data_IF_957891736928
#
_entry.id   IF_957891736928
#
_cell.length_a   1.000
_cell.length_b   1.000
_cell.length_c   1.000
_cell.angle_alpha   90.00
_cell.angle_beta   90.00
_cell.angle_gamma   90.00
#
_symmetry.space_group_name_H-M   'P 1'
#
loop_
_entity.id
_entity.type
_entity.pdbx_description
1 polymer ?
#
# COMPACT_ATOMS: atom_id res chain seq x y z
N UNK A 1 -11.15 24.08 12.78
CA UNK A 1 -12.55 23.98 12.47
C UNK A 1 -12.94 22.50 12.23
N UNK A 2 -13.93 22.24 13.27
CA UNK A 2 -14.25 20.69 12.87
C UNK A 2 -15.35 20.56 11.36
N UNK A 3 -15.04 19.71 10.72
CA UNK A 3 -15.59 19.05 9.73
C UNK A 3 -16.65 17.77 10.20
N UNK A 4 -17.70 17.69 10.69
CA UNK A 4 -18.71 16.81 11.50
C UNK A 4 -19.22 15.89 10.21
N UNK A 5 -19.54 15.13 10.26
CA UNK A 5 -19.69 13.92 9.71
C UNK A 5 -21.35 13.92 9.24
N UNK A 6 -20.90 13.73 7.90
CA UNK A 6 -21.93 13.50 6.92
C UNK A 6 -22.31 11.84 6.84
N UNK A 7 -22.46 10.96 6.44
CA UNK A 7 -22.55 9.64 5.66
C UNK A 7 -22.58 10.34 4.47
N UNK A 8 -21.48 10.47 3.89
CA UNK A 8 -21.28 10.43 2.47
C UNK A 8 -21.64 9.55 1.36
N UNK A 9 -22.86 9.47 1.13
CA UNK A 9 -23.07 8.32 0.04
C UNK A 9 -22.37 7.75 -0.92
N UNK A 10 -21.86 6.82 -0.49
CA UNK A 10 -20.95 6.33 -1.97
C UNK A 10 -21.49 6.28 -3.25
N UNK A 11 -21.16 6.86 -4.11
CA UNK A 11 -22.19 6.89 -5.68
C UNK A 11 -21.13 5.40 -6.17
N UNK A 12 -22.42 4.56 -6.90
CA UNK A 12 -21.82 3.67 -7.23
C UNK A 12 -20.44 3.77 -8.72
N UNK A 13 -20.02 3.33 -8.61
CA UNK A 13 -18.91 3.05 -10.10
C UNK A 13 -19.74 3.13 -10.99
N UNK A 14 -18.78 3.95 -12.06
CA UNK A 14 -19.97 3.95 -13.55
C UNK A 14 -19.00 3.25 -14.39
N UNK A 15 -19.68 2.11 -14.99
CA UNK A 15 -18.97 1.21 -15.51
C UNK A 15 -17.72 1.96 -16.85
N UNK A 16 -18.23 3.28 -17.22
CA UNK A 16 -17.81 3.69 -18.47
C UNK A 16 -15.62 4.14 -17.49
N UNK A 17 -16.37 4.62 -16.34
CA UNK A 17 -14.99 5.11 -15.31
C UNK A 17 -14.16 3.89 -15.08
N UNK A 18 -12.77 4.63 -15.08
CA UNK A 18 -11.44 3.52 -14.93
C UNK A 18 -10.42 4.23 -13.95
N UNK A 19 -9.68 3.84 -13.76
CA UNK A 19 -8.86 4.00 -12.19
C UNK A 19 -7.29 3.67 -13.39
N UNK A 20 -6.58 4.58 -13.45
CA UNK A 20 -5.00 3.99 -13.84
C UNK A 20 -4.29 4.10 -12.60
N UNK A 21 -3.90 2.67 -12.53
CA UNK A 21 -3.08 2.25 -11.45
C UNK A 21 -1.72 2.04 -11.84
N UNK A 22 -0.90 2.94 -11.28
CA UNK A 22 0.68 2.64 -11.45
C UNK A 22 1.31 2.47 -10.26
N UNK A 23 2.80 2.20 -10.26
CA UNK A 23 3.27 1.42 -9.68
C UNK A 23 2.55 -0.04 -8.77
N UNK A 24 1.81 -0.49 -9.38
CA UNK A 24 1.33 -1.70 -8.89
C UNK A 24 1.45 -2.69 -9.41
N UNK A 25 2.27 -2.95 -10.32
CA UNK A 25 2.55 -4.22 -10.90
C UNK A 25 4.39 -4.61 -9.94
N UNK A 26 4.48 -4.04 -8.45
CA UNK A 26 5.93 -4.36 -8.00
C UNK A 26 5.10 -5.39 -6.74
N UNK A 27 5.71 -5.68 -5.45
CA UNK A 27 6.10 -6.24 -4.51
C UNK A 27 5.02 -6.27 -3.47
N UNK A 28 4.28 -5.27 -3.55
CA UNK A 28 3.02 -5.05 -2.83
C UNK A 28 1.95 -4.40 -2.95
N UNK A 29 2.58 -4.13 -4.79
CA UNK A 29 0.78 -3.67 -5.82
C UNK A 29 0.17 -4.02 -5.97
N UNK A 30 -0.24 -5.62 -6.25
CA UNK A 30 -1.44 -6.28 -6.97
C UNK A 30 -2.22 -6.82 -5.56
N UNK A 31 -1.63 -6.36 -3.43
CA UNK A 31 -2.65 -6.33 -2.88
C UNK A 31 -3.49 -5.36 -2.93
N UNK A 32 -3.02 -3.72 -3.14
CA UNK A 32 -3.39 -2.91 -3.33
C UNK A 32 -5.17 -2.64 -4.82
N UNK A 33 -4.55 -3.55 -5.74
CA UNK A 33 -5.11 -3.72 -6.71
C UNK A 33 -6.30 -4.36 -6.08
N UNK A 34 -6.31 -5.55 -5.32
CA UNK A 34 -7.04 -6.52 -4.52
C UNK A 34 -7.85 -5.17 -4.02
N UNK A 35 -6.78 -4.36 -2.91
CA UNK A 35 -7.71 -3.57 -2.41
C UNK A 35 -9.08 -2.32 -3.05
N UNK A 36 -8.94 -2.21 -3.99
CA UNK A 36 -9.67 -1.40 -5.06
C UNK A 36 -10.63 -1.98 -5.56
N UNK A 37 -10.82 -2.99 -5.72
CA UNK A 37 -11.74 -4.49 -5.88
C UNK A 37 -12.62 -4.36 -4.55
N UNK A 38 -12.30 -4.44 -3.40
CA UNK A 38 -12.77 -4.71 -2.51
C UNK A 38 -14.07 -3.44 -2.00
N UNK A 39 -13.13 -2.11 -2.84
CA UNK A 39 -14.08 -0.90 -2.91
C UNK A 39 -14.90 -1.03 -3.80
N UNK A 40 -15.82 -2.06 -4.35
CA UNK A 40 -16.19 -2.09 -5.28
C UNK A 40 -15.84 -1.94 -7.11
N UNK A 41 -14.58 -1.40 -7.08
CA UNK A 41 -14.60 -1.30 -8.66
C UNK A 41 -14.17 -2.64 -9.47
N UNK A 42 -14.86 -2.97 -10.32
CA UNK A 42 -14.18 -4.01 -11.07
C UNK A 42 -12.97 -4.04 -12.08
N UNK A 43 -12.44 -5.51 -11.92
CA UNK A 43 -11.07 -5.47 -12.22
C UNK A 43 -11.03 -5.10 -13.97
N UNK A 44 -11.80 -4.76 -14.69
CA UNK A 44 -12.32 -4.29 -16.46
C UNK A 44 -11.58 -2.56 -16.18
N UNK A 45 -12.05 -2.03 -15.11
CA UNK A 45 -12.05 -0.71 -14.79
C UNK A 45 -10.70 -0.65 -13.85
N UNK A 46 -9.82 -1.35 -13.96
CA UNK A 46 -8.38 -1.21 -13.52
C UNK A 46 -7.49 -1.43 -14.43
N UNK A 47 -7.02 -0.10 -15.15
CA UNK A 47 -5.99 0.06 -15.71
C UNK A 47 -4.45 -0.15 -15.27
N UNK A 48 -3.59 -1.33 -15.67
CA UNK A 48 -2.32 -1.28 -14.82
C UNK A 48 -1.43 -1.20 -15.39
N UNK A 49 -0.70 0.18 -15.18
CA UNK A 49 0.36 0.69 -16.16
C UNK A 49 1.93 0.24 -15.43
N UNK A 50 2.44 -0.44 -16.50
CA UNK A 50 3.88 -1.55 -16.73
C UNK A 50 4.73 -1.15 -17.56
N UNK A 51 5.56 -0.85 -17.35
CA UNK A 51 6.79 -1.07 -18.75
C UNK A 51 7.09 -2.64 -19.32
N UNK A 52 6.28 -4.10 -18.00
CA UNK A 52 6.72 -5.28 -18.88
C UNK A 52 5.19 -5.72 -18.34
N UNK A 53 4.79 -5.89 -19.47
CA UNK A 53 3.10 -6.11 -19.71
C UNK A 53 3.31 -7.94 -19.39
N UNK A 54 4.25 -8.64 -19.77
CA UNK A 54 4.62 -9.87 -19.62
C UNK A 54 5.14 -10.50 -18.00
N UNK A 55 5.47 -9.62 -17.29
CA UNK A 55 5.73 -9.59 -16.00
C UNK A 55 4.69 -10.30 -15.18
N UNK A 56 5.03 -11.74 -13.92
CA UNK A 56 4.43 -12.28 -13.52
C UNK A 56 3.49 -11.63 -12.81
N UNK A 57 3.37 -10.48 -12.11
CA UNK A 57 2.52 -9.63 -11.94
C UNK A 57 1.25 -9.32 -12.70
N UNK A 58 2.00 -8.93 -13.68
CA UNK A 58 0.96 -8.09 -14.48
C UNK A 58 0.19 -9.61 -15.45
N UNK A 59 0.94 -10.84 -15.61
CA UNK A 59 -0.19 -11.87 -16.09
C UNK A 59 -1.12 -12.43 -15.03
N UNK A 60 -0.91 -12.37 -13.59
CA UNK A 60 -1.55 -12.43 -12.50
C UNK A 60 -2.69 -11.38 -12.52
N UNK A 61 -2.48 -10.18 -12.62
CA UNK A 61 -3.49 -9.27 -12.50
C UNK A 61 -4.19 -9.15 -13.97
N UNK A 62 -3.83 -9.74 -14.95
CA UNK A 62 -4.40 -9.73 -15.97
C UNK A 62 -5.52 -11.07 -16.25
N UNK A 63 -5.06 -12.12 -15.88
CA UNK A 63 -5.67 -13.14 -15.08
C UNK A 63 -6.99 -12.93 -14.75
N UNK A 64 -6.91 -12.18 -13.56
CA UNK A 64 -7.68 -11.52 -12.79
C UNK A 64 -8.80 -10.65 -13.49
N UNK A 65 -8.43 -10.30 -14.71
CA UNK A 65 -9.49 -9.43 -15.01
C UNK A 65 -9.30 -7.72 -15.36
N UNK A 66 -8.09 -7.59 -15.00
CA UNK A 66 -7.30 -6.20 -14.92
C UNK A 66 -6.69 -5.81 -16.24
N UNK A 67 -6.82 -4.93 -16.81
CA UNK A 67 -6.37 -3.70 -18.13
C UNK A 67 -5.20 -4.11 -17.85
N UNK A 68 -4.32 -4.28 -18.75
CA UNK A 68 -2.70 -4.06 -18.56
C UNK A 68 -2.65 -3.10 -19.72
N UNK A 69 -1.93 -2.10 -19.74
CA UNK A 69 -1.62 -0.94 -20.32
C UNK A 69 0.20 -0.72 -20.33
N UNK A 70 0.65 -0.96 -21.51
CA UNK A 70 2.21 -0.43 -21.51
C UNK A 70 2.55 0.71 -21.46
N UNK A 71 3.63 1.38 -20.85
CA UNK A 71 4.10 2.83 -20.80
C UNK A 71 5.53 2.89 -19.88
N UNK A 72 5.65 3.74 -19.63
CA UNK A 72 6.93 3.95 -18.95
C UNK A 72 7.01 5.30 -18.24
N UNK A 73 7.17 5.64 -17.34
CA UNK A 73 7.08 7.02 -16.82
C UNK A 73 7.86 7.97 -17.17
N UNK A 74 9.33 7.30 -17.76
CA UNK A 74 10.06 8.21 -18.59
C UNK A 74 10.03 8.44 -20.17
N UNK A 75 8.60 8.30 -20.63
CA UNK A 75 8.30 8.50 -22.63
C UNK A 75 7.07 8.98 -22.13
N UNK A 76 6.68 10.41 -22.30
CA UNK A 76 5.92 10.98 -22.16
C UNK A 76 4.72 10.67 -23.55
N UNK A 77 5.20 10.17 -24.53
CA UNK A 77 4.23 9.81 -25.55
C UNK A 77 3.59 8.47 -25.10
N UNK A 78 4.11 7.59 -24.29
CA UNK A 78 3.62 6.30 -23.70
C UNK A 78 2.44 6.63 -22.14
N UNK A 79 2.72 7.40 -21.61
CA UNK A 79 1.81 8.15 -20.67
C UNK A 79 0.60 8.87 -21.92
N UNK A 80 0.89 9.06 -22.65
CA UNK A 80 -0.38 10.19 -23.47
C UNK A 80 -1.39 8.92 -23.40
N UNK A 81 -0.81 7.66 -24.22
CA UNK A 81 -1.61 6.97 -25.05
C UNK A 81 -2.10 5.92 -23.71
N UNK A 82 -1.34 5.72 -22.41
CA UNK A 82 -1.93 5.15 -21.45
C UNK A 82 -2.96 5.28 -20.81
N UNK A 83 -3.17 6.71 -20.50
CA UNK A 83 -3.68 7.48 -19.80
C UNK A 83 -4.97 7.50 -20.29
N UNK A 84 -5.19 7.82 -21.59
CA UNK A 84 -6.91 7.54 -22.25
C UNK A 84 -8.05 7.11 -21.56
N UNK A 85 -8.80 7.31 -21.24
CA UNK A 85 -9.76 7.00 -20.82
C UNK A 85 -9.89 6.62 -19.06
N UNK A 86 -8.63 6.81 -18.61
CA UNK A 86 -9.05 6.89 -16.90
C UNK A 86 -9.56 8.49 -16.62
N UNK A 87 -10.57 8.03 -15.71
CA UNK A 87 -11.06 9.47 -14.96
C UNK A 87 -10.36 9.12 -13.36
N UNK A 88 -9.68 8.43 -13.11
CA UNK A 88 -8.52 8.41 -11.94
C UNK A 88 -7.57 7.61 -12.17
N UNK A 89 -6.73 8.40 -10.92
CA UNK A 89 -5.49 7.36 -10.79
C UNK A 89 -4.87 7.14 -9.02
N UNK A 90 -4.65 5.97 -9.26
CA UNK A 90 -3.95 5.34 -8.20
C UNK A 90 -2.31 4.86 -8.08
N UNK A 91 -1.66 6.26 -7.95
CA UNK A 91 0.09 6.44 -7.67
C UNK A 91 -0.12 5.22 -6.84
N UNK A 92 1.00 4.25 -6.64
CA UNK A 92 1.32 3.40 -5.54
C UNK A 92 2.71 3.80 -5.40
N UNK A 93 3.23 3.79 -6.43
CA UNK A 93 5.07 4.51 -6.60
C UNK A 93 5.33 4.75 -8.00
N UNK A 94 6.41 5.84 -8.15
CA UNK A 94 6.87 6.03 -8.91
C UNK A 94 8.23 5.94 -9.19
N UNK A 95 8.78 5.21 -8.19
CA UNK A 95 9.73 4.59 -8.20
C UNK A 95 10.18 3.24 -7.53
N UNK A 96 11.42 2.14 -7.99
CA UNK A 96 11.31 0.90 -7.41
C UNK A 96 11.54 0.37 -6.37
N UNK A 97 11.10 -0.37 -5.76
CA UNK A 97 11.35 -0.83 -4.53
C UNK A 97 12.81 -1.60 -4.19
N UNK A 98 13.27 -0.55 -4.25
CA UNK A 98 15.32 -0.49 -3.91
C UNK A 98 15.80 -0.24 -2.21
N UNK A 99 16.63 -0.93 -2.29
CA UNK A 99 17.51 -0.76 -0.44
C UNK A 99 17.86 0.37 -0.55
N UNK A 100 17.92 1.45 -1.39
CA UNK A 100 18.15 2.69 -1.76
C UNK A 100 17.43 3.59 -2.29
N UNK A 101 17.50 5.01 -1.72
CA UNK A 101 17.07 6.11 -2.28
C UNK A 101 16.37 5.72 -3.72
N UNK A 102 15.59 6.24 -4.87
CA UNK A 102 15.70 6.48 -6.20
C UNK A 102 16.09 7.42 -6.51
N UNK A 103 16.77 7.93 -7.34
CA UNK A 103 16.85 9.18 -7.48
C UNK A 103 15.90 9.86 -8.25
N UNK A 104 15.46 8.81 -9.54
CA UNK A 104 14.75 9.39 -10.17
C UNK A 104 13.50 9.32 -10.05
N UNK A 105 12.73 9.14 -8.94
CA UNK A 105 11.62 8.79 -8.72
C UNK A 105 10.50 10.59 -8.75
N UNK A 106 11.16 11.22 -8.38
CA UNK A 106 10.49 12.68 -8.19
C UNK A 106 10.65 13.30 -10.32
N UNK A 107 11.39 12.74 -10.42
CA UNK A 107 11.56 13.76 -11.89
C UNK A 107 9.81 12.42 -12.98
N UNK A 108 10.18 10.91 -12.24
CA UNK A 108 9.30 10.39 -12.66
C UNK A 108 7.82 10.90 -12.32
N UNK A 109 7.65 11.15 -10.90
CA UNK A 109 6.29 11.78 -10.39
C UNK A 109 5.86 13.04 -11.19
N UNK A 110 6.82 14.21 -11.83
CA UNK A 110 6.86 14.85 -12.28
C UNK A 110 6.42 14.82 -14.12
N UNK A 111 6.48 14.03 -14.75
CA UNK A 111 6.39 13.52 -15.96
C UNK A 111 5.10 12.77 -16.15
N UNK A 112 4.42 11.93 -14.66
CA UNK A 112 3.51 11.59 -14.41
C UNK A 112 2.69 12.48 -14.34
N UNK A 113 2.60 13.50 -13.71
CA UNK A 113 1.76 14.59 -13.19
C UNK A 113 1.55 15.53 -14.59
N UNK A 114 2.49 15.96 -15.03
CA UNK A 114 1.74 16.59 -16.60
C UNK A 114 0.99 16.09 -17.51
N UNK A 115 1.47 14.34 -17.46
CA UNK A 115 0.89 13.64 -18.26
C UNK A 115 -1.02 13.55 -18.22
N UNK A 116 -0.86 13.44 -16.86
CA UNK A 116 -2.44 13.25 -15.96
C UNK A 116 -2.85 14.71 -16.20
N UNK A 117 -2.25 15.71 -15.88
CA UNK A 117 -2.75 17.42 -15.87
C UNK A 117 -3.44 17.06 -17.38
N UNK A 118 -3.26 16.82 -18.54
CA UNK A 118 -3.33 16.64 -19.80
C UNK A 118 -4.60 15.79 -20.14
N UNK A 119 -5.03 14.98 -19.37
CA UNK A 119 -6.20 14.18 -19.57
C UNK A 119 -6.89 14.64 -18.64
N UNK A 120 -8.28 13.78 -19.03
CA UNK A 120 -9.42 13.53 -18.05
C UNK A 120 -9.37 13.17 -16.65
N UNK A 121 -8.17 12.49 -15.88
CA UNK A 121 -8.28 12.52 -14.46
C UNK A 121 -8.67 13.27 -13.91
N UNK A 122 -9.70 13.27 -12.91
CA UNK A 122 -10.19 14.36 -12.29
C UNK A 122 -9.53 14.30 -10.60
N UNK A 123 -8.85 12.97 -10.09
CA UNK A 123 -8.81 12.46 -9.08
C UNK A 123 -7.92 11.74 -8.87
N UNK A 124 -6.50 12.39 -7.90
CA UNK A 124 -5.29 11.17 -7.73
C UNK A 124 -5.46 11.00 -6.33
N UNK A 125 -5.73 9.97 -6.25
CA UNK A 125 -4.97 8.87 -4.68
C UNK A 125 -3.62 8.42 -4.95
N UNK A 126 -2.81 9.35 -4.21
CA UNK A 126 -1.21 8.72 -3.85
C UNK A 126 -1.27 7.84 -2.79
N UNK A 127 -0.10 7.07 -2.97
CA UNK A 127 0.86 6.28 -1.83
C UNK A 127 1.66 7.39 -0.92
N UNK A 128 1.62 7.74 0.01
CA UNK A 128 2.90 8.55 0.33
C UNK A 128 3.01 8.31 1.73
N UNK A 129 3.59 7.96 2.49
CA UNK A 129 4.20 8.49 4.06
C UNK A 129 3.62 9.48 5.03
N UNK A 130 3.41 8.57 6.35
CA UNK A 130 3.22 9.69 7.25
C UNK A 130 4.36 9.84 8.38
N UNK A 131 4.24 11.25 8.39
CA UNK A 131 5.35 11.68 9.03
C UNK A 131 5.06 12.85 10.87
N UNK A 132 5.57 13.11 11.34
CA UNK A 132 5.75 14.48 11.47
C UNK A 132 6.93 16.13 11.13
N UNK A 133 6.72 17.04 11.13
CA UNK A 133 7.73 17.47 9.66
C UNK A 133 9.41 17.85 10.08
N UNK A 134 9.24 17.36 11.52
CA UNK A 134 10.93 17.00 11.45
C UNK A 134 12.08 15.76 11.18
N UNK A 135 11.01 14.74 10.71
CA UNK A 135 11.21 13.41 10.55
C UNK A 135 12.39 13.21 10.59
N UNK A 136 13.06 13.23 9.78
CA UNK A 136 14.41 12.91 9.27
C UNK A 136 14.85 11.94 8.49
N UNK A 137 13.88 11.56 7.78
CA UNK A 137 14.00 10.63 6.46
C UNK A 137 13.69 10.37 5.03
N UNK A 138 15.15 10.84 4.55
CA UNK A 138 15.11 11.17 3.31
C UNK A 138 14.27 10.34 2.52
N UNK A 139 13.75 9.61 2.63
CA UNK A 139 12.80 8.90 1.66
C UNK A 139 11.19 8.89 1.96
N UNK A 140 10.76 9.31 3.14
CA UNK A 140 9.32 10.65 3.28
C UNK A 140 9.70 11.60 2.78
N UNK A 141 10.67 12.04 2.54
CA UNK A 141 10.59 13.77 2.07
C UNK A 141 10.95 13.59 0.83
N UNK A 142 11.52 12.10 -0.03
CA UNK A 142 10.93 11.98 -1.22
C UNK A 142 9.49 12.03 -1.63
N UNK A 143 8.80 11.38 -1.24
CA UNK A 143 7.41 10.84 -1.21
C UNK A 143 6.62 12.27 -0.93
N UNK A 144 7.01 13.48 -0.36
CA UNK A 144 6.51 14.92 0.08
C UNK A 144 6.93 15.89 -1.36
N UNK A 145 8.09 15.25 -1.96
CA UNK A 145 8.52 16.26 -3.31
C UNK A 145 7.99 15.71 -4.21
N UNK A 146 7.19 14.00 -4.13
CA UNK A 146 6.23 13.35 -5.39
C UNK A 146 4.51 14.12 -4.80
N UNK A 147 4.27 14.25 -3.97
CA UNK A 147 3.22 15.22 -3.90
C UNK A 147 2.86 16.15 -3.58
N UNK A 148 4.26 17.45 -3.76
CA UNK A 148 4.61 18.93 -4.29
C UNK A 148 4.31 18.20 -5.70
N UNK A 149 5.44 17.99 -6.36
CA UNK A 149 5.02 17.63 -7.87
C UNK A 149 3.66 17.60 -8.63
N UNK A 150 2.72 16.61 -8.18
CA UNK A 150 1.10 16.61 -8.14
C UNK A 150 0.57 17.66 -8.10
N UNK A 151 0.75 18.32 -6.92
CA UNK A 151 0.10 19.57 -6.58
C UNK A 151 0.27 20.59 -7.69
N UNK A 152 1.47 20.93 -7.89
CA UNK A 152 2.18 21.87 -8.48
C UNK A 152 1.83 21.70 -9.95
N UNK A 153 1.60 20.54 -10.45
CA UNK A 153 0.90 20.72 -12.02
C UNK A 153 -0.69 20.87 -12.03
N UNK A 154 -1.44 21.28 -10.45
CA UNK A 154 -2.19 21.38 -10.54
C UNK A 154 -3.30 20.46 -10.77
N UNK A 155 -3.23 19.40 -10.25
CA UNK A 155 -3.87 18.45 -9.81
C UNK A 155 -4.90 18.24 -8.87
N UNK A 156 -6.30 17.38 -8.70
CA UNK A 156 -6.80 17.06 -7.74
C UNK A 156 -6.11 15.75 -6.86
N UNK A 157 -5.72 15.68 -5.44
CA UNK A 157 -4.95 14.92 -5.27
C UNK A 157 -5.43 14.56 -3.77
N UNK A 158 -5.39 13.45 -2.88
CA UNK A 158 -5.48 12.94 -1.85
C UNK A 158 -4.45 11.83 -1.37
N UNK A 159 -3.17 12.63 -0.58
CA UNK A 159 -2.07 11.84 -0.22
C UNK A 159 -2.64 11.03 0.57
N UNK A 160 -2.38 9.32 0.62
CA UNK A 160 -2.92 8.66 1.65
C UNK A 160 -1.53 8.29 1.70
N UNK A 161 -1.55 8.89 3.07
CA UNK A 161 0.15 8.73 4.14
C UNK A 161 0.18 7.70 5.28
N UNK A 162 0.86 6.39 4.25
CA UNK A 162 0.83 5.28 5.37
C UNK A 162 1.93 5.28 6.34
N UNK A 163 2.39 4.23 7.60
CA UNK A 163 3.36 3.75 7.89
C UNK A 163 3.73 2.74 7.75
N UNK A 164 3.89 1.74 8.88
CA UNK A 164 4.90 0.91 8.40
C UNK A 164 3.85 -0.24 7.49
N UNK A 165 4.44 -0.33 6.46
CA UNK A 165 3.21 -1.65 5.79
C UNK A 165 4.02 -3.27 6.61
N UNK A 166 2.41 -3.60 7.07
CA UNK A 166 2.45 -4.73 7.68
C UNK A 166 3.03 -5.84 6.82
N UNK A 167 2.87 -5.90 5.33
CA UNK A 167 3.96 -6.50 3.95
C UNK A 167 4.98 -6.27 4.52
N UNK A 168 5.80 -5.53 4.97
CA UNK A 168 7.57 -5.74 5.39
C UNK A 168 7.89 -6.67 6.23
N UNK A 169 7.04 -7.27 7.18
CA UNK A 169 6.95 -8.43 8.06
C UNK A 169 7.10 -9.54 7.08
N UNK A 170 6.94 -9.90 6.05
CA UNK A 170 6.79 -10.64 5.36
C UNK A 170 8.42 -10.88 4.54
N UNK A 171 9.53 -9.56 4.29
CA UNK A 171 10.83 -10.00 3.74
C UNK A 171 11.64 -10.74 4.70
N UNK A 172 12.75 -11.05 3.88
CA UNK A 172 13.80 -12.19 4.16
C UNK A 172 14.47 -11.52 5.48
N UNK A 173 14.01 -10.39 5.42
CA UNK A 173 15.07 -9.78 6.97
C UNK A 173 14.48 -9.91 7.84
N UNK A 174 12.79 -10.08 8.25
CA UNK A 174 12.53 -10.11 9.36
C UNK A 174 11.81 -11.75 9.52
N UNK A 175 10.47 -12.08 8.79
CA UNK A 175 10.30 -13.02 8.81
C UNK A 175 10.87 -14.71 9.15
N UNK A 176 11.96 -15.02 8.71
CA UNK A 176 12.88 -16.05 8.75
C UNK A 176 12.78 -16.20 10.21
N UNK A 177 13.32 -14.75 11.18
CA UNK A 177 13.21 -14.92 12.13
C UNK A 177 12.64 -15.58 13.36
N UNK A 178 11.49 -14.94 12.68
CA UNK A 178 10.13 -15.39 13.75
C UNK A 178 10.04 -17.07 13.74
N UNK A 179 9.86 -17.11 12.34
CA UNK A 179 9.25 -18.53 12.04
C UNK A 179 10.50 -19.80 12.02
N UNK A 180 11.61 -19.69 12.08
CA UNK A 180 12.58 -20.33 12.15
C UNK A 180 13.49 -20.53 13.40
N UNK A 181 13.54 -19.36 13.71
CA UNK A 181 14.21 -18.87 15.08
C UNK A 181 13.50 -18.63 16.44
N UNK A 182 12.12 -18.42 16.21
CA UNK A 182 10.79 -18.45 17.22
C UNK A 182 11.22 -16.97 18.01
N UNK A 183 11.88 -16.27 16.93
CA UNK A 183 12.34 -14.95 17.95
C UNK A 183 11.75 -13.72 16.92
N UNK A 184 11.31 -12.92 17.35
CA UNK A 184 10.91 -11.76 16.97
C UNK A 184 12.13 -10.51 17.04
N UNK A 185 13.14 -10.50 15.79
CA UNK A 185 14.15 -9.73 16.17
C UNK A 185 14.24 -8.06 15.89
N UNK A 186 13.96 -7.01 16.22
CA UNK A 186 13.76 -5.83 15.90
C UNK A 186 14.40 -4.56 16.33
N UNK A 187 14.81 -3.85 15.87
CA UNK A 187 15.65 -2.38 16.49
C UNK A 187 14.95 -1.01 16.96
N UNK A 188 13.33 -1.43 17.31
CA UNK A 188 12.51 -0.17 17.45
C UNK A 188 12.07 -0.56 19.02
N UNK A 189 12.25 -0.03 20.48
CA UNK A 189 12.13 -0.43 21.49
C UNK A 189 10.39 -1.17 21.66
N UNK A 190 10.91 -2.49 22.56
CA UNK A 190 9.68 -2.88 23.02
C UNK A 190 7.77 -2.11 23.03
N UNK A 191 8.19 -1.39 23.81
CA UNK A 191 6.90 -0.51 24.33
C UNK A 191 6.75 0.82 23.29
N UNK A 192 7.34 0.74 21.90
CA UNK A 192 7.12 2.15 21.52
C UNK A 192 5.81 1.38 20.66
N UNK A 193 4.77 2.29 20.32
CA UNK A 193 3.34 1.94 19.37
C UNK A 193 4.17 2.82 18.09
N UNK A 194 3.80 1.73 17.12
CA UNK A 194 3.86 1.69 15.51
C UNK A 194 2.75 1.59 15.05
N UNK A 195 2.65 2.90 14.01
CA UNK A 195 1.25 2.56 13.06
C UNK A 195 1.52 1.59 12.66
N UNK A 196 0.70 0.60 11.87
CA UNK A 196 0.70 -0.27 10.62
C UNK A 196 -0.35 0.06 10.15
N UNK A 197 0.01 -0.35 8.48
CA UNK A 197 -0.70 0.24 7.48
C UNK A 197 -1.08 -1.16 6.70
N UNK A 198 -1.91 -2.06 5.93
CA UNK A 198 -1.87 -2.84 5.45
C UNK A 198 -2.32 -2.45 3.98
N UNK A 199 -1.59 -2.64 3.00
CA UNK A 199 -1.56 -2.38 1.32
C UNK A 199 -2.79 -1.90 0.69
N UNK A 200 -3.07 -3.66 1.03
CA UNK A 200 -5.02 -3.41 0.62
C UNK A 200 -5.56 -2.64 1.32
N UNK A 201 -6.24 -1.98 2.25
CA UNK A 201 -6.35 -0.62 2.66
C UNK A 201 -5.86 0.82 2.11
N UNK A 202 -4.88 0.50 1.44
CA UNK A 202 -4.23 1.61 0.66
C UNK A 202 -5.36 1.73 -0.35
N UNK A 203 -5.36 0.47 -1.21
CA UNK A 203 -6.54 0.27 -2.21
C UNK A 203 -7.75 0.96 -1.64
N UNK A 204 -8.48 0.12 -0.73
CA UNK A 204 -9.86 0.46 -0.22
C UNK A 204 -10.18 2.07 -0.24
N UNK A 205 -9.04 2.41 0.70
CA UNK A 205 -9.19 3.95 0.97
C UNK A 205 -9.28 4.82 -0.76
N UNK A 206 -7.80 4.69 -1.25
CA UNK A 206 -8.56 5.07 -2.99
C UNK A 206 -9.40 5.05 -3.58
N UNK A 207 -9.93 3.59 -3.50
CA UNK A 207 -11.27 3.31 -4.57
C UNK A 207 -12.18 3.93 -3.73
N UNK A 208 -12.64 4.10 -2.12
CA UNK A 208 -13.63 4.34 -1.85
C UNK A 208 -13.42 6.08 -1.75
N UNK A 209 -12.41 7.23 -1.93
CA UNK A 209 -12.66 8.68 -2.20
C UNK A 209 -12.38 8.81 -3.61
N UNK A 210 -12.14 7.78 -4.53
CA UNK A 210 -12.81 8.22 -5.87
C UNK A 210 -14.24 8.36 -6.35
N UNK A 211 -15.01 7.24 -4.83
CA UNK A 211 -16.53 7.80 -5.27
C UNK A 211 -17.14 8.70 -4.14
N UNK A 212 -16.12 9.42 -3.96
CA UNK A 212 -16.61 10.61 -2.60
C UNK A 212 -16.94 11.94 -3.55
N UNK A 213 -18.00 12.66 -3.14
CA UNK A 213 -18.11 14.05 -3.62
C UNK A 213 -16.44 15.06 -3.22
N UNK A 214 -16.52 14.42 -1.61
CA UNK A 214 -15.41 15.72 -0.98
C UNK A 214 -14.43 14.81 -0.46
N UNK A 215 -13.08 14.64 -0.81
CA UNK A 215 -12.01 14.02 -0.49
C UNK A 215 -10.64 14.79 0.41
N UNK A 216 -10.23 14.91 1.59
CA UNK A 216 -9.23 15.42 1.75
C UNK A 216 -7.72 15.71 1.06
N UNK A 217 -6.91 16.12 1.21
CA UNK A 217 -6.09 16.23 0.69
C UNK A 217 -4.74 15.53 0.84
N UNK A 218 -4.70 15.27 2.42
CA UNK A 218 -4.18 14.10 3.22
C UNK A 218 -5.12 13.66 4.02
N UNK A 219 -4.75 12.28 4.24
CA UNK A 219 -5.24 11.25 5.11
C UNK A 219 -3.83 10.47 5.25
N UNK A 220 -3.55 10.78 6.73
CA UNK A 220 -2.56 9.93 7.50
C UNK A 220 -3.45 8.57 7.76
N UNK A 221 -2.67 7.29 7.17
CA UNK A 221 -3.11 5.99 7.39
C UNK A 221 -2.38 5.44 8.47
N UNK A 222 -3.44 4.93 9.10
CA UNK A 222 -3.19 3.60 10.01
C UNK A 222 -4.50 2.54 9.94
N UNK A 223 -3.93 1.44 9.83
CA UNK A 223 -5.00 -0.21 9.89
C UNK A 223 -4.99 -0.50 11.28
N UNK A 224 -4.05 -0.27 12.44
CA UNK A 224 -3.61 -0.45 13.39
C UNK A 224 -2.58 0.29 14.32
N UNK A 225 -2.41 -0.22 15.49
CA UNK A 225 -1.56 0.58 16.14
C UNK A 225 -0.82 -0.29 17.09
N UNK A 226 0.40 -0.77 16.95
CA UNK A 226 1.05 -2.17 17.95
C UNK A 226 2.44 -1.87 18.16
N UNK A 227 2.96 -2.03 19.86
CA UNK A 227 3.99 -2.21 20.09
C UNK A 227 4.45 -3.48 20.01
N UNK A 228 6.43 -3.06 19.14
CA UNK A 228 7.11 -4.17 18.54
C UNK A 228 6.66 -5.63 19.96
N UNK A 229 6.56 -5.58 21.40
CA UNK A 229 6.11 -6.58 21.91
C UNK A 229 4.98 -6.95 21.57
N UNK A 230 3.48 -6.20 21.31
CA UNK A 230 2.47 -6.96 20.86
C UNK A 230 2.52 -7.66 19.49
N UNK A 231 3.10 -7.75 18.90
CA UNK A 231 3.68 -7.94 17.53
C UNK A 231 3.92 -9.74 17.61
N UNK A 232 5.32 -9.58 18.99
CA UNK A 232 5.99 -10.54 19.08
C UNK A 232 4.55 -11.82 19.80
N UNK A 233 3.67 -11.26 20.63
CA UNK A 233 2.64 -12.03 21.14
C UNK A 233 1.91 -12.72 20.18
N UNK A 234 1.37 -11.51 19.20
CA UNK A 234 0.48 -12.02 18.14
C UNK A 234 1.51 -13.12 17.04
N UNK A 235 2.49 -12.82 17.37
CA UNK A 235 3.34 -14.03 16.78
C UNK A 235 3.84 -14.94 17.32
N UNK A 236 2.96 -15.13 18.97
CA UNK A 236 3.48 -16.19 19.85
C UNK A 236 4.86 -16.67 20.30
N UNK A 237 5.97 -15.22 19.98
CA UNK A 237 8.03 -15.70 20.08
C UNK A 237 8.25 -14.93 20.97
N UNK A 238 9.50 -14.58 21.56
CA UNK A 238 9.82 -14.04 22.37
C UNK A 238 10.34 -12.75 21.49
N UNK A 239 10.31 -11.47 21.89
CA UNK A 239 10.88 -10.22 21.30
C UNK A 239 12.51 -9.86 22.09
N UNK A 240 13.12 -9.43 20.96
CA UNK A 240 14.34 -9.30 21.55
C UNK A 240 14.49 -7.52 20.56
N UNK A 241 14.91 -6.93 21.06
CA UNK A 241 15.79 -5.55 20.53
C UNK A 241 16.84 -6.05 20.08
N UNK A 242 17.39 -5.39 18.96
CA UNK A 242 18.77 -5.30 18.44
C UNK A 242 19.28 -3.81 18.58
N UNK A 243 19.49 -3.53 19.22
CA UNK A 243 20.39 -2.54 19.62
C UNK A 243 21.75 -2.10 19.33
N UNK A 244 22.62 -3.31 19.33
CA UNK A 244 23.99 -3.93 18.19
C UNK A 244 23.71 -3.35 16.91
N UNK A 245 22.80 -4.13 16.15
CA UNK A 245 22.15 -3.90 14.79
C UNK A 245 22.16 -2.25 14.52
N UNK A 246 21.07 -1.57 15.62
CA UNK A 246 20.44 -0.56 15.49
C UNK A 246 21.76 0.65 15.46
N UNK A 247 22.67 0.37 16.36
CA UNK A 247 24.32 1.19 16.19
C UNK A 247 24.85 0.65 15.00
N UNK A 248 25.17 -0.13 14.94
CA UNK A 248 26.04 -0.67 13.55
C UNK A 248 25.12 -0.15 11.98
N UNK A 249 23.80 -0.27 11.88
CA UNK A 249 22.94 0.33 10.83
C UNK A 249 23.14 1.56 10.38
N UNK A 250 23.71 2.73 11.24
CA UNK A 250 24.30 3.88 10.95
C UNK A 250 25.46 3.74 9.82
N UNK A 251 26.13 3.25 9.71
CA UNK A 251 27.95 3.15 9.06
C UNK A 251 27.13 2.36 7.80
N UNK A 252 26.40 0.60 8.14
CA UNK A 252 26.37 -0.13 7.47
C UNK A 252 25.04 0.13 6.10
N UNK A 253 23.94 0.85 6.90
CA UNK A 253 22.69 0.87 6.08
C UNK A 253 22.18 2.17 6.13
N UNK A 254 22.49 3.31 5.93
CA UNK A 254 22.25 4.74 6.80
C UNK A 254 20.94 5.18 6.35
N UNK A 255 20.11 4.90 5.34
CA UNK A 255 18.93 4.95 5.05
C UNK A 255 17.99 3.80 5.75
N UNK A 256 18.25 3.20 6.33
CA UNK A 256 17.60 2.20 7.55
C UNK A 256 17.75 2.56 8.42
N UNK A 257 19.26 2.92 9.07
CA UNK A 257 19.29 3.40 10.24
C UNK A 257 18.28 4.93 10.32
N UNK A 258 17.97 5.52 9.39
CA UNK A 258 16.96 6.52 9.58
C UNK A 258 15.45 6.56 9.88
N UNK A 259 15.13 5.22 8.85
CA UNK A 259 14.15 4.74 9.22
C UNK A 259 13.63 3.75 10.73
N UNK A 260 14.69 3.36 11.32
CA UNK A 260 15.00 2.90 12.62
C UNK A 260 14.66 3.84 13.30
N UNK A 261 15.12 5.38 13.57
CA UNK A 261 15.70 5.95 14.44
C UNK A 261 13.92 6.75 13.99
N UNK A 262 13.31 7.11 13.09
CA UNK A 262 12.11 7.48 13.20
C UNK A 262 11.10 6.43 13.72
N UNK A 263 11.03 5.21 13.68
CA UNK A 263 9.99 4.59 14.20
C UNK A 263 10.78 4.64 15.66
N UNK A 264 11.61 4.65 16.42
CA UNK A 264 11.86 4.41 17.74
C UNK A 264 11.92 6.11 18.41
N UNK A 265 11.93 7.11 17.58
CA UNK A 265 11.68 8.34 18.15
C UNK A 265 10.54 9.02 17.90
N UNK A 266 9.95 8.61 16.80
CA UNK A 266 8.48 9.55 16.29
C UNK A 266 7.77 9.31 17.50
N UNK A 267 7.33 11.09 16.93
CA UNK A 267 6.55 11.60 17.67
C UNK A 267 4.48 11.64 17.70
N UNK A 268 4.54 11.09 16.37
CA UNK A 268 3.42 10.92 15.14
C UNK A 268 2.37 10.60 16.25
N UNK A 269 1.37 11.27 16.02
CA UNK A 269 0.10 10.95 16.82
C UNK A 269 -1.51 10.47 15.69
N UNK A 270 -1.60 9.29 15.39
CA UNK A 270 -2.61 8.70 14.85
C UNK A 270 -3.92 8.64 15.24
N UNK A 271 -5.09 8.79 15.48
CA UNK A 271 -6.17 8.78 16.37
C UNK A 271 -6.58 7.77 14.93
N UNK A 272 -6.52 6.36 15.36
CA UNK A 272 -7.29 5.11 14.98
C UNK A 272 -8.28 4.91 14.99
N UNK A 273 -8.93 5.05 16.35
CA UNK A 273 -10.48 4.79 16.45
C UNK A 273 -10.98 6.10 15.23
N UNK A 274 -10.64 7.00 15.68
CA UNK A 274 -11.38 8.03 15.08
C UNK A 274 -10.94 7.95 13.07
N UNK A 275 -10.16 7.87 12.66
CA UNK A 275 -9.74 7.02 11.45
C UNK A 275 -11.46 5.92 11.09
N UNK A 276 -11.07 4.94 11.95
CA UNK A 276 -12.32 3.80 11.43
C UNK A 276 -13.56 4.68 11.71
N UNK A 277 -13.83 5.11 12.59
CA UNK A 277 -14.86 5.78 13.11
C UNK A 277 -15.54 6.58 11.69
N UNK A 278 -14.75 7.62 11.21
CA UNK A 278 -14.97 8.31 10.33
C UNK A 278 -15.08 7.89 8.91
N UNK A 279 -14.35 6.83 8.45
CA UNK A 279 -14.22 6.29 7.05
C UNK A 279 -15.14 4.88 6.88
N UNK A 280 -15.11 3.89 8.29
CA UNK A 280 -15.74 2.79 8.50
C UNK A 280 -14.68 1.92 8.87
N UNK A 281 -14.75 0.82 9.77
CA UNK A 281 -13.50 -0.02 10.06
C UNK A 281 -13.65 -1.39 9.05
N UNK A 282 -14.11 -1.66 8.00
CA UNK A 282 -14.06 -2.03 7.50
C UNK A 282 -13.31 -2.00 5.92
N UNK A 283 -12.68 -0.62 6.02
CA UNK A 283 -12.03 -0.39 5.60
C UNK A 283 -10.29 -0.96 5.33
N UNK A 284 -10.14 -1.25 7.28
CA UNK A 284 -9.19 -1.00 7.58
C UNK A 284 -8.98 -2.93 8.41
N UNK A 285 -7.74 -3.27 8.30
CA UNK A 285 -7.25 -4.78 8.32
C UNK A 285 -6.43 -4.41 9.49
N UNK A 286 -7.21 -5.63 10.87
CA UNK A 286 -6.29 -5.01 12.27
C UNK A 286 -4.94 -6.09 11.79
N UNK A 287 -3.71 -5.95 12.63
CA UNK A 287 -2.74 -6.80 12.45
C UNK A 287 -2.86 -8.56 12.87
N UNK A 288 -3.92 -8.60 13.59
CA UNK A 288 -3.92 -10.10 13.98
C UNK A 288 -5.14 -10.76 12.17
N UNK A 289 -6.26 -9.76 11.56
CA UNK A 289 -6.52 -10.41 10.67
C UNK A 289 -5.75 -10.36 9.62
N UNK A 290 -4.50 -8.99 9.69
CA UNK A 290 -3.86 -9.51 8.41
C UNK A 290 -2.72 -10.74 8.68
N UNK A 291 -2.37 -11.34 9.92
CA UNK A 291 -1.84 -12.68 9.68
C UNK A 291 -2.83 -13.46 9.12
N UNK A 292 -3.99 -13.75 9.47
CA UNK A 292 -4.95 -14.57 9.08
C UNK A 292 -4.99 -14.69 7.65
N UNK A 293 -5.54 -13.72 7.44
CA UNK A 293 -5.85 -13.43 6.05
C UNK A 293 -4.53 -13.80 4.75
N UNK A 294 -3.37 -13.62 5.56
CA UNK A 294 -1.98 -13.90 4.38
C UNK A 294 -1.71 -15.07 4.70
N UNK A 295 -2.35 -15.84 5.83
CA UNK A 295 -1.89 -17.63 5.74
C UNK A 295 -0.30 -17.25 6.08
N UNK A 296 -0.21 -16.07 7.47
CA UNK A 296 1.48 -15.97 7.66
C UNK A 296 2.13 -16.47 8.02
N UNK A 297 1.61 -17.71 8.66
CA UNK A 297 2.16 -18.76 9.42
C UNK A 297 2.35 -20.06 8.18
N UNK A 298 2.25 -19.69 7.21
CA UNK A 298 2.34 -20.97 5.95
C UNK A 298 4.06 -20.80 5.69
N UNK A 299 4.74 -21.74 5.89
CA UNK A 299 6.41 -21.72 5.58
C UNK A 299 6.43 -22.18 3.85
N UNK A 300 5.41 -22.62 3.15
CA UNK A 300 5.25 -22.52 1.93
C UNK A 300 5.28 -21.49 1.06
N UNK A 301 4.39 -20.51 1.41
CA UNK A 301 4.16 -19.02 1.34
C UNK A 301 5.53 -18.40 1.35
N UNK A 302 5.91 -17.12 0.02
CA UNK A 302 6.91 -16.16 0.46
C UNK A 302 6.18 -14.59 0.19
N UNK A 303 7.27 -13.75 0.40
CA UNK A 303 6.59 -12.32 0.23
C UNK A 303 5.93 -12.24 -1.24
N UNK A 304 6.65 -13.17 -2.19
CA UNK A 304 6.05 -13.03 -3.72
C UNK A 304 4.77 -13.92 -3.49
N UNK A 305 4.49 -14.37 -2.82
CA UNK A 305 2.72 -15.29 -2.61
C UNK A 305 1.75 -14.03 -2.56
N UNK A 306 2.57 -12.71 -2.02
CA UNK A 306 1.32 -12.07 -1.84
C UNK A 306 1.32 -10.89 -3.03
N UNK A 307 1.93 -11.44 -4.11
CA UNK A 307 1.95 -10.43 -4.94
C UNK A 307 1.19 -11.80 -5.86
N UNK A 308 0.85 -13.15 -6.04
CA UNK A 308 0.17 -13.88 -6.59
C UNK A 308 -0.81 -14.39 -5.69
N UNK A 309 -2.22 -13.92 -5.36
CA UNK A 309 -2.93 -14.89 -5.50
C UNK A 309 -3.00 -15.90 -5.75
N UNK A 310 -2.14 -17.24 -5.70
CA UNK A 310 -2.12 -18.20 -6.09
C UNK A 310 -3.36 -19.00 -6.18
N UNK A 311 -4.60 -18.60 -5.92
CA UNK A 311 -5.86 -18.90 -5.93
C UNK A 311 -6.56 -18.59 -7.58
N UNK A 312 -6.82 -19.44 -8.56
CA UNK A 312 -7.28 -18.86 -9.37
C UNK A 312 -8.96 -18.55 -9.44
N UNK A 313 -9.19 -17.98 -8.35
CA UNK A 313 -10.46 -17.57 -8.20
C UNK A 313 -10.20 -16.24 -8.57
N UNK A 314 -11.62 -15.81 -9.27
CA UNK A 314 -12.16 -14.43 -9.69
C UNK A 314 -11.84 -13.47 -8.80
N UNK A 315 -11.28 -12.08 -8.76
CA UNK A 315 -11.16 -11.23 -7.89
C UNK A 315 -12.78 -10.81 -7.00
N UNK A 316 -13.89 -11.38 -7.94
CA UNK A 316 -15.29 -11.06 -7.70
C UNK A 316 -15.89 -11.76 -6.77
N UNK A 317 -15.13 -12.82 -6.51
CA UNK A 317 -15.60 -13.70 -5.29
C UNK A 317 -15.48 -13.17 -3.69
N UNK A 318 -16.48 -13.05 -2.98
CA UNK A 318 -16.66 -12.82 -1.20
C UNK A 318 -15.92 -13.70 -0.48
N UNK A 319 -15.78 -13.39 0.25
CA UNK A 319 -14.74 -14.02 1.25
C UNK A 319 -15.39 -15.15 2.26
N UNK A 320 -16.78 -15.29 1.86
CA UNK A 320 -17.49 -16.15 2.19
C UNK A 320 -17.65 -17.55 1.14
N UNK A 321 -17.49 -17.15 0.28
CA UNK A 321 -16.88 -17.84 -1.11
C UNK A 321 -15.71 -18.44 -1.08
N UNK A 322 -14.98 -17.88 -1.37
CA UNK A 322 -13.40 -18.37 -0.63
C UNK A 322 -12.81 -19.35 0.73
N UNK A 323 -13.90 -19.02 1.74
CA UNK A 323 -13.85 -20.27 2.65
C UNK A 323 -14.36 -21.02 2.17
N UNK A 324 -16.00 -21.25 1.72
CA UNK A 324 -16.70 -22.37 1.15
C UNK A 324 -15.89 -23.05 0.18
N UNK A 325 -15.21 -22.54 -0.48
CA UNK A 325 -14.50 -23.43 -1.83
C UNK A 325 -12.82 -24.16 -1.02
N UNK A 326 -12.52 -23.22 0.00
CA UNK A 326 -11.18 -24.17 0.84
C UNK A 326 -11.61 -25.24 1.59
N UNK A 327 -12.87 -25.02 2.22
CA UNK A 327 -13.54 -26.07 2.62
C UNK A 327 -13.70 -27.36 1.95
N UNK A 328 -14.37 -26.89 0.94
CA UNK A 328 -14.79 -27.97 -0.16
C UNK A 328 -13.18 -28.75 -1.17
N UNK A 329 -12.49 -27.81 -1.15
CA UNK A 329 -10.77 -28.56 -1.88
C UNK A 329 -10.54 -29.12 -0.44
N UNK A 330 -10.86 -29.21 0.82
CA UNK A 330 -10.27 -30.06 1.91
C UNK A 330 -10.83 -31.13 2.03
N UNK A 331 -12.26 -31.19 1.94
CA UNK A 331 -13.07 -32.00 2.16
C UNK A 331 -13.18 -33.75 0.48
N UNK A 332 -12.23 -33.40 0.00
CA UNK A 332 -11.95 -33.79 -1.94
C UNK A 332 -10.42 -34.51 -1.38
N UNK A 333 -9.58 -34.78 -0.30
CA UNK A 333 -8.31 -34.74 -0.14
C UNK A 333 -8.84 -36.07 1.74
#
# INVERSE_FOLDING_TARGET
MSVVGTAVGLSAPSMKESVLCVGVSGGTGPRAVSGLVDAGWHPSQLHILSRDPTSRACLSLRSRGCRIVEADLEDEASLARAIRGARFAYIHGTGGDTRTIDQREVERAGTLAAALKASDVSLVAYNSAAAEPDHGVARIEQKRECERAFRDAGLRVCALRANLFMEELWKAYTRPSIIDKQRFTFSVPSGKPMYLTSVRDMGRLAGTIFRRETHPEVLDVASDVRTPAQMAEAFKVDFKQDRLFFWLSKFLAPELHQIIRFYSTSTLQIDVDRLHSDLGPHLFTTFDQFLQETNWWDKDRTYDSLIIEEDDAPLSMTLDEKQQQQQQQQKNF
#
